data_IF_955267076391
#
_entry.id   IF_955267076391
#
_cell.length_a   1.000
_cell.length_b   1.000
_cell.length_c   1.000
_cell.angle_alpha   90.00
_cell.angle_beta   90.00
_cell.angle_gamma   90.00
#
_symmetry.space_group_name_H-M   'P 1'
#
loop_
_entity.id
_entity.type
_entity.pdbx_description
1 polymer ?
#
# COMPACT_ATOMS: atom_id res chain seq x y z
N UNK A 1 -1.10 29.44 -9.86
CA UNK A 1 -1.09 27.96 -9.67
C UNK A 1 -2.27 27.92 -10.29
N UNK A 2 -2.34 27.41 -11.89
CA UNK A 2 -3.64 26.98 -12.53
C UNK A 2 -4.52 26.15 -12.06
N UNK A 3 -5.78 26.77 -11.73
CA UNK A 3 -6.86 25.56 -11.27
C UNK A 3 -7.43 25.36 -12.62
N UNK A 4 -6.23 23.51 -12.19
CA UNK A 4 -7.26 22.55 -13.30
C UNK A 4 -8.41 22.29 -13.58
N UNK A 5 -9.17 22.67 -14.04
CA UNK A 5 -10.45 22.35 -14.17
C UNK A 5 -10.85 21.28 -14.62
N UNK A 6 -11.64 20.64 -13.78
CA UNK A 6 -12.00 19.20 -13.70
C UNK A 6 -12.92 19.37 -14.39
N UNK A 7 -13.11 17.55 -15.07
CA UNK A 7 -14.36 17.10 -15.34
C UNK A 7 -15.71 17.42 -14.20
N UNK A 8 -16.99 17.15 -15.41
CA UNK A 8 -18.13 17.44 -14.64
C UNK A 8 -18.57 16.66 -13.57
N UNK A 9 -18.01 15.35 -14.28
CA UNK A 9 -17.97 13.72 -13.36
C UNK A 9 -16.91 14.03 -12.89
N UNK A 10 -15.84 14.19 -12.46
CA UNK A 10 -14.46 14.69 -11.41
C UNK A 10 -15.35 15.28 -10.28
N UNK A 11 -16.40 16.77 -10.51
CA UNK A 11 -16.57 17.97 -10.10
C UNK A 11 -17.76 17.63 -8.98
N UNK A 12 -18.57 16.73 -9.96
CA UNK A 12 -19.72 15.78 -9.14
C UNK A 12 -19.24 14.93 -7.77
N UNK A 13 -18.27 13.75 -8.25
CA UNK A 13 -17.10 13.14 -7.61
C UNK A 13 -17.12 13.73 -6.60
N UNK A 14 -16.02 14.77 -6.55
CA UNK A 14 -15.45 15.34 -5.35
C UNK A 14 -16.28 16.08 -4.89
N UNK A 15 -18.05 16.18 -5.20
CA UNK A 15 -19.11 17.10 -4.16
C UNK A 15 -19.38 16.36 -3.42
N UNK A 16 -19.42 14.61 -3.38
CA UNK A 16 -20.54 13.61 -3.32
C UNK A 16 -19.55 13.02 -2.08
N UNK A 17 -18.18 12.69 -2.71
CA UNK A 17 -17.38 11.93 -1.01
C UNK A 17 -16.71 13.15 -0.27
N UNK A 18 -17.12 13.10 1.34
CA UNK A 18 -17.02 14.10 2.17
C UNK A 18 -15.63 13.56 2.55
N UNK A 19 -15.06 12.56 2.77
CA UNK A 19 -14.31 11.54 3.56
C UNK A 19 -13.39 10.78 2.83
N UNK A 20 -12.32 10.63 3.18
CA UNK A 20 -10.65 9.35 2.11
C UNK A 20 -11.80 7.86 2.25
N UNK A 21 -12.32 7.68 1.29
CA UNK A 21 -12.89 6.30 1.15
C UNK A 21 -12.05 5.43 -0.12
N UNK A 22 -12.41 4.15 -0.22
CA UNK A 22 -12.31 3.07 -0.56
C UNK A 22 -13.10 3.07 -2.23
N UNK A 23 -11.96 3.40 -3.09
CA UNK A 23 -12.86 3.09 -4.46
C UNK A 23 -13.04 1.33 -5.05
N UNK A 24 -14.11 1.00 -4.73
CA UNK A 24 -14.07 -0.49 -5.08
C UNK A 24 -13.76 -1.06 -6.38
N UNK A 25 -13.96 -0.20 -7.41
CA UNK A 25 -13.88 -0.81 -8.82
C UNK A 25 -12.15 -1.26 -8.65
N UNK A 26 -11.37 0.13 -8.66
CA UNK A 26 -9.73 -0.10 -8.40
C UNK A 26 -9.05 -0.21 -7.13
N UNK A 27 -9.64 -0.43 -5.90
CA UNK A 27 -8.93 -0.19 -4.70
C UNK A 27 -8.00 0.96 -4.09
N UNK A 28 -8.31 2.07 -5.14
CA UNK A 28 -7.33 3.34 -4.68
C UNK A 28 -8.38 4.06 -3.69
N UNK A 29 -7.38 4.45 -2.68
CA UNK A 29 -8.03 5.44 -1.80
C UNK A 29 -8.12 6.81 -2.75
N UNK A 30 -9.22 7.29 -2.79
CA UNK A 30 -10.07 8.91 -3.39
C UNK A 30 -10.57 9.21 -2.09
N UNK A 31 -10.44 10.77 -2.08
CA UNK A 31 -11.16 11.90 -0.80
C UNK A 31 -10.51 12.97 -0.29
N UNK A 32 -10.86 13.76 0.35
CA UNK A 32 -9.96 14.47 1.08
C UNK A 32 -9.14 13.47 2.08
N UNK A 33 -7.85 13.92 2.40
CA UNK A 33 -7.36 13.41 3.19
C UNK A 33 -7.21 13.82 4.72
N UNK A 34 -7.42 12.46 5.45
CA UNK A 34 -8.58 13.06 6.62
C UNK A 34 -7.21 13.95 7.82
N UNK A 35 -7.87 14.39 8.83
CA UNK A 35 -7.18 14.65 9.58
C UNK A 35 -6.32 13.46 10.94
N UNK A 36 -6.38 12.37 10.89
CA UNK A 36 -5.87 11.04 11.25
C UNK A 36 -4.61 11.06 10.85
N UNK A 37 -4.26 11.48 9.26
CA UNK A 37 -3.32 11.01 8.83
C UNK A 37 -2.21 11.91 8.95
N UNK A 38 -0.83 11.71 9.48
CA UNK A 38 0.44 12.35 9.98
C UNK A 38 0.57 13.05 9.43
N UNK A 39 0.35 13.64 8.21
CA UNK A 39 0.74 14.77 7.59
C UNK A 39 -0.13 16.18 7.56
N UNK A 40 0.12 16.44 8.39
CA UNK A 40 -0.59 18.01 8.70
C UNK A 40 -1.24 18.75 7.88
N UNK A 41 0.49 19.26 6.87
CA UNK A 41 0.06 19.76 5.48
C UNK A 41 -0.71 19.46 4.65
N UNK A 42 -1.13 18.05 4.45
CA UNK A 42 -2.51 17.28 3.51
C UNK A 42 -3.42 17.38 3.95
N UNK A 43 -3.96 17.56 5.31
CA UNK A 43 -5.22 17.28 5.59
C UNK A 43 -5.83 18.17 5.09
N UNK A 44 -7.52 17.73 4.29
CA UNK A 44 -7.87 17.90 3.48
C UNK A 44 -7.76 18.08 1.97
N UNK A 45 -6.64 18.17 1.68
CA UNK A 45 -6.18 18.14 0.53
C UNK A 45 -6.91 16.43 -0.07
N UNK A 46 -7.55 16.92 -1.64
CA UNK A 46 -7.91 15.57 -2.43
C UNK A 46 -6.96 14.60 -2.72
N UNK A 47 -6.84 13.41 -2.18
CA UNK A 47 -6.21 12.20 -2.93
C UNK A 47 -7.21 11.73 -4.32
N UNK A 48 -6.56 11.32 -5.08
CA UNK A 48 -6.91 10.85 -6.50
C UNK A 48 -6.47 9.53 -6.72
N UNK A 49 -7.75 8.99 -6.84
CA UNK A 49 -7.43 7.25 -7.56
C UNK A 49 -7.16 7.05 -9.12
N UNK A 50 -6.80 6.46 -9.76
CA UNK A 50 -6.35 5.84 -10.87
C UNK A 50 -7.55 6.54 -12.07
N UNK A 51 -8.90 5.74 -11.62
CA UNK A 51 -10.01 6.13 -12.24
C UNK A 51 -10.53 7.66 -12.55
N UNK A 52 -10.19 8.55 -11.72
CA UNK A 52 -10.14 9.88 -12.32
C UNK A 52 -10.09 10.79 -13.38
N UNK A 53 -10.42 11.32 -14.25
CA UNK A 53 -9.92 11.98 -15.47
C UNK A 53 -8.84 12.96 -15.37
N UNK A 54 -8.93 13.44 -14.38
CA UNK A 54 -8.24 14.91 -13.64
C UNK A 54 -7.49 14.24 -12.34
N UNK A 55 -6.38 13.57 -11.93
CA UNK A 55 -6.31 13.79 -10.61
C UNK A 55 -5.30 14.20 -10.01
N UNK A 56 -6.18 14.93 -8.72
CA UNK A 56 -5.18 15.76 -8.27
C UNK A 56 -3.37 15.91 -8.31
N UNK A 57 -2.70 17.00 -8.51
CA UNK A 57 -1.54 17.08 -8.11
C UNK A 57 -0.81 17.75 -6.76
N UNK A 58 0.09 17.04 -6.15
CA UNK A 58 0.71 17.18 -4.97
C UNK A 58 1.90 17.94 -5.79
N UNK A 59 2.44 19.68 -5.49
CA UNK A 59 3.75 20.62 -5.64
C UNK A 59 4.63 19.95 -4.29
N UNK A 60 5.67 19.31 -5.31
CA UNK A 60 7.06 18.97 -4.23
C UNK A 60 6.67 17.48 -3.46
N UNK A 61 5.65 16.68 -4.17
CA UNK A 61 5.76 15.58 -3.74
C UNK A 61 6.35 14.36 -4.58
N UNK A 62 6.56 13.11 -4.32
CA UNK A 62 6.89 12.12 -5.74
C UNK A 62 5.95 11.63 -6.00
N UNK A 63 4.58 11.24 -4.80
CA UNK A 63 3.17 10.66 -5.75
C UNK A 63 2.53 11.50 -4.85
N UNK A 64 1.65 11.86 -5.31
CA UNK A 64 0.14 12.58 -4.77
C UNK A 64 -0.62 12.06 -4.01
N UNK A 65 0.08 10.86 -3.23
CA UNK A 65 -1.08 10.16 -2.21
C UNK A 65 0.02 10.14 -0.93
N UNK A 66 -1.34 10.20 -0.03
CA UNK A 66 -0.59 10.53 1.75
C UNK A 66 -1.15 8.89 2.09
N UNK A 67 -2.13 8.15 1.86
CA UNK A 67 -2.45 6.71 2.10
C UNK A 67 -2.87 6.02 0.88
N UNK A 68 -2.81 4.62 1.12
CA UNK A 68 -3.08 3.36 0.28
C UNK A 68 -3.37 2.69 1.33
N UNK A 69 -4.01 1.90 0.91
CA UNK A 69 -4.29 0.18 1.39
C UNK A 69 -3.37 -0.07 1.63
N UNK A 70 -2.97 -1.00 2.74
CA UNK A 70 -1.82 -2.17 3.03
C UNK A 70 -1.77 -2.85 1.87
N UNK A 71 -0.60 -3.23 1.05
CA UNK A 71 -0.57 -4.30 -0.32
C UNK A 71 -0.17 -5.41 0.72
N UNK A 72 0.31 -6.04 1.85
CA UNK A 72 -0.36 -7.17 1.97
C UNK A 72 -1.64 -7.51 2.69
N UNK A 73 -2.20 -6.67 3.75
CA UNK A 73 -3.65 -7.48 4.30
C UNK A 73 -4.97 -6.40 3.56
N UNK A 74 -4.52 -5.32 2.74
CA UNK A 74 -5.51 -4.78 2.34
C UNK A 74 -6.46 -3.91 3.03
N UNK A 75 -6.03 -3.97 4.82
CA UNK A 75 -7.07 -3.40 6.04
C UNK A 75 -6.21 -2.38 6.48
N UNK A 76 -4.94 -2.21 6.53
CA UNK A 76 -4.58 -1.46 7.23
C UNK A 76 -4.14 -0.18 6.35
N UNK A 77 -3.82 0.88 5.93
CA UNK A 77 -3.11 2.21 5.70
C UNK A 77 -1.78 1.81 5.44
N UNK A 78 -0.91 2.72 4.65
CA UNK A 78 0.47 2.41 4.06
C UNK A 78 0.38 3.52 3.23
N UNK A 79 1.95 3.95 3.08
CA UNK A 79 1.94 4.77 1.84
C UNK A 79 2.68 6.23 2.06
N UNK A 80 2.38 7.26 1.75
CA UNK A 80 3.19 8.54 1.43
C UNK A 80 3.25 9.45 0.51
N UNK A 81 3.63 10.32 0.26
CA UNK A 81 4.42 11.08 -0.61
C UNK A 81 5.63 11.16 -1.21
N UNK A 82 6.47 10.41 -0.68
CA UNK A 82 7.39 9.97 -1.52
C UNK A 82 7.70 8.71 -1.86
N UNK A 83 8.42 8.73 -2.76
CA UNK A 83 9.30 7.42 -3.06
C UNK A 83 10.12 6.32 -2.49
N UNK A 84 10.34 7.05 -0.96
CA UNK A 84 10.66 6.30 0.32
C UNK A 84 9.51 6.04 0.99
N UNK A 85 8.45 5.62 0.73
CA UNK A 85 7.07 4.88 1.47
C UNK A 85 6.75 3.63 1.41
N UNK A 86 6.19 3.48 2.74
CA UNK A 86 6.44 1.87 2.60
C UNK A 86 4.94 1.29 2.31
N UNK A 87 4.79 -0.07 1.48
CA UNK A 87 3.88 -0.15 0.79
C UNK A 87 2.75 -0.97 1.38
N UNK A 88 3.10 -1.26 2.85
CA UNK A 88 2.56 -2.09 4.17
C UNK A 88 2.05 -1.11 5.35
N UNK A 89 1.31 -1.88 6.08
CA UNK A 89 0.41 -1.16 7.26
C UNK A 89 2.00 -1.43 8.74
N UNK A 90 1.81 -0.44 9.45
CA UNK A 90 2.47 -0.75 10.67
C UNK A 90 2.51 -2.38 11.21
N UNK A 91 1.74 -3.20 11.23
CA UNK A 91 1.14 -4.57 11.67
C UNK A 91 1.63 -5.64 10.14
N UNK A 92 1.57 -5.09 9.60
CA UNK A 92 2.64 -6.23 8.26
C UNK A 92 4.10 -5.75 8.33
N UNK A 93 4.30 -4.10 8.42
CA UNK A 93 5.83 -4.11 8.72
C UNK A 93 6.99 -5.18 9.99
N UNK A 94 5.81 -5.09 11.10
CA UNK A 94 5.94 -5.74 12.39
C UNK A 94 5.89 -6.95 12.27
N UNK A 95 4.87 -7.40 11.11
CA UNK A 95 4.78 -9.33 10.94
C UNK A 95 6.06 -9.42 9.97
N UNK A 96 6.76 -9.01 8.84
CA UNK A 96 7.86 -8.38 7.72
C UNK A 96 9.26 -8.94 9.01
N UNK A 97 9.09 -8.04 9.83
CA UNK A 97 10.11 -7.87 10.75
C UNK A 97 10.59 -9.30 11.62
N UNK A 98 9.51 -9.69 12.15
CA UNK A 98 9.64 -10.94 13.18
C UNK A 98 10.14 -12.08 12.25
N UNK A 99 9.45 -12.12 11.07
CA UNK A 99 9.66 -13.48 10.57
C UNK A 99 11.30 -13.06 9.92
N UNK A 100 11.38 -12.28 9.41
CA UNK A 100 13.55 -11.79 9.18
C UNK A 100 14.02 -11.92 10.08
N UNK A 101 13.77 -11.94 11.17
CA UNK A 101 14.44 -12.23 12.73
C UNK A 101 14.21 -14.17 12.88
N UNK A 102 13.75 -14.39 12.52
CA UNK A 102 13.35 -15.82 12.99
C UNK A 102 13.60 -16.63 11.52
N UNK A 103 14.05 -16.34 10.52
CA UNK A 103 14.07 -16.92 9.31
C UNK A 103 15.62 -16.51 8.98
N UNK A 104 16.29 -15.29 9.74
CA UNK A 104 17.39 -14.71 9.22
C UNK A 104 17.34 -14.13 7.45
N UNK A 105 16.45 -13.87 6.91
CA UNK A 105 16.27 -13.02 5.76
C UNK A 105 14.59 -12.76 5.68
N UNK A 106 14.46 -11.65 4.76
CA UNK A 106 13.22 -10.72 5.09
C UNK A 106 12.59 -11.43 3.73
N UNK A 107 11.42 -11.52 4.00
CA UNK A 107 9.87 -12.36 3.33
C UNK A 107 9.37 -11.79 2.15
N UNK A 108 9.13 -10.57 2.44
CA UNK A 108 8.42 -9.73 1.50
C UNK A 108 9.36 -8.01 1.16
N UNK A 109 9.64 -7.74 0.21
CA UNK A 109 10.04 -6.15 -0.32
C UNK A 109 8.92 -5.68 -0.41
N UNK A 110 8.61 -5.08 0.77
CA UNK A 110 7.65 -3.54 1.39
C UNK A 110 8.27 -2.59 0.81
N UNK A 111 9.06 -2.19 0.58
CA UNK A 111 9.29 -0.71 0.64
C UNK A 111 9.11 -0.67 -1.44
N UNK A 112 8.64 1.18 -1.61
CA UNK A 112 8.46 1.23 -2.92
C UNK A 112 9.52 0.83 -3.56
N UNK A 113 11.03 0.98 -3.26
CA UNK A 113 12.26 1.04 -3.67
C UNK A 113 12.83 -0.22 -3.50
N UNK A 114 14.06 -0.49 -4.54
CA UNK A 114 14.46 -1.54 -3.76
C UNK A 114 15.57 -1.54 -3.02
N UNK A 115 16.30 -0.33 -2.51
CA UNK A 115 17.08 0.72 -1.94
C UNK A 115 16.66 -0.03 -0.16
N UNK A 116 15.12 0.57 -0.40
CA UNK A 116 14.26 0.17 1.13
C UNK A 116 14.31 -1.31 1.06
N UNK A 117 14.60 -1.94 0.54
CA UNK A 117 14.37 -3.33 0.60
C UNK A 117 15.49 -4.24 0.88
N UNK A 118 17.35 -3.09 1.04
CA UNK A 118 18.62 -3.16 1.29
C UNK A 118 18.95 -4.33 -0.11
N UNK A 119 18.51 -3.80 -1.55
CA UNK A 119 18.70 -4.63 -3.13
C UNK A 119 19.51 -2.97 -3.56
N UNK A 120 20.53 -3.16 -3.94
CA UNK A 120 21.33 -2.21 -4.65
C UNK A 120 22.79 -2.94 -5.56
N UNK A 121 22.95 -2.32 -6.47
CA UNK A 121 23.95 -2.41 -7.38
C UNK A 121 24.82 -1.43 -6.99
N UNK A 122 26.25 -1.54 -6.25
CA UNK A 122 27.13 -0.96 -6.06
C UNK A 122 28.28 -0.85 -7.02
N UNK A 123 28.42 0.88 -7.28
CA UNK A 123 29.78 0.96 -8.64
C UNK A 123 31.30 0.68 -7.66
N UNK A 124 31.67 0.27 -8.62
CA UNK A 124 33.41 -0.23 -8.33
C UNK A 124 33.08 -1.47 -7.95
N UNK A 125 32.21 -2.61 -7.82
CA UNK A 125 32.01 -3.92 -7.11
C UNK A 125 32.91 -4.56 -8.35
N UNK A 126 33.50 -5.64 -8.13
CA UNK A 126 34.46 -6.92 -8.90
C UNK A 126 32.78 -7.52 -9.81
N UNK A 127 33.49 -8.18 -10.68
CA UNK A 127 32.37 -8.35 -11.57
C UNK A 127 31.64 -9.52 -11.31
N UNK A 128 32.42 -10.59 -10.22
CA UNK A 128 31.43 -11.97 -9.82
C UNK A 128 30.41 -11.04 -8.86
N UNK A 129 30.68 -9.79 -8.18
CA UNK A 129 29.76 -9.54 -7.07
C UNK A 129 28.70 -8.58 -7.98
N UNK A 130 28.98 -7.93 -8.85
CA UNK A 130 27.80 -6.95 -9.43
C UNK A 130 27.08 -8.25 -10.24
N UNK A 131 27.41 -9.02 -10.87
CA UNK A 131 26.40 -10.61 -11.14
C UNK A 131 25.85 -11.15 -10.11
N UNK A 132 25.97 -11.17 -9.07
CA UNK A 132 24.83 -10.94 -7.57
C UNK A 132 23.87 -10.31 -7.15
N UNK A 133 24.86 -8.83 -7.56
CA UNK A 133 23.47 -7.98 -6.73
C UNK A 133 22.83 -7.53 -8.18
N UNK A 134 23.09 -7.76 -9.38
CA UNK A 134 21.83 -7.70 -10.57
C UNK A 134 20.73 -9.05 -10.73
N UNK A 135 21.52 -10.38 -10.30
CA UNK A 135 20.48 -11.39 -10.26
C UNK A 135 19.53 -11.33 -9.11
N UNK A 136 20.10 -10.37 -7.53
CA UNK A 136 19.55 -10.25 -6.41
C UNK A 136 18.26 -9.05 -7.05
N UNK A 137 18.28 -8.05 -7.82
CA UNK A 137 17.62 -6.79 -8.51
C UNK A 137 16.81 -7.55 -8.88
N UNK A 138 17.09 -8.49 -9.99
CA UNK A 138 15.61 -9.28 -10.52
C UNK A 138 15.00 -9.69 -10.46
N UNK A 139 14.93 -10.80 -9.03
CA UNK A 139 14.42 -11.59 -8.29
C UNK A 139 13.74 -10.30 -7.34
N UNK A 140 14.03 -9.19 -6.99
CA UNK A 140 13.34 -8.03 -6.18
C UNK A 140 11.83 -7.82 -7.22
N UNK A 141 12.18 -7.73 -8.84
CA UNK A 141 11.03 -7.29 -9.93
C UNK A 141 9.61 -8.67 -9.33
N UNK A 142 10.59 -10.07 -9.62
CA UNK A 142 9.44 -11.02 -9.06
C UNK A 142 8.52 -11.15 -7.95
N UNK A 143 9.51 -10.42 -7.42
CA UNK A 143 8.84 -10.45 -5.80
C UNK A 143 8.13 -9.40 -5.43
N UNK A 144 8.56 -8.37 -6.49
CA UNK A 144 7.22 -7.04 -6.51
C UNK A 144 6.10 -7.56 -6.99
N UNK A 145 6.44 -8.39 -8.01
CA UNK A 145 4.92 -8.87 -8.96
C UNK A 145 4.23 -9.92 -8.47
N UNK A 146 5.01 -10.68 -7.85
CA UNK A 146 4.18 -11.63 -6.90
C UNK A 146 3.45 -10.74 -5.67
N UNK A 147 3.90 -9.84 -5.49
CA UNK A 147 2.99 -8.98 -3.96
C UNK A 147 1.87 -8.30 -5.10
N UNK A 148 1.93 -7.65 -6.09
CA UNK A 148 1.05 -7.43 -6.84
C UNK A 148 -0.26 -8.17 -7.31
N UNK A 149 0.19 -9.52 -7.38
CA UNK A 149 -0.71 -10.22 -7.74
C UNK A 149 -1.56 -10.53 -6.30
N UNK A 150 -1.06 -10.57 -5.64
CA UNK A 150 -1.56 -11.22 -3.98
C UNK A 150 -2.51 -10.15 -3.85
N UNK A 151 -1.84 -8.80 -3.44
CA UNK A 151 -2.41 -7.42 -3.10
C UNK A 151 -4.37 -7.84 -3.97
N UNK A 152 -4.30 -7.82 -5.61
CA UNK A 152 -5.26 -7.72 -6.30
C UNK A 152 -6.17 -9.23 -6.18
N UNK A 153 -5.77 -10.26 -5.47
CA UNK A 153 -6.32 -11.12 -5.23
C UNK A 153 -7.17 -11.06 -4.01
N UNK A 154 -6.29 -11.07 -2.81
CA UNK A 154 -6.85 -10.59 -1.41
C UNK A 154 -7.62 -9.25 -1.45
N UNK A 155 -7.49 -7.96 -1.87
CA UNK A 155 -8.62 -7.40 -2.25
C UNK A 155 -9.35 -7.16 -2.81
N UNK A 156 -9.71 -8.14 -3.93
CA UNK A 156 -11.51 -8.59 -4.64
C UNK A 156 -11.80 -9.41 -3.72
N UNK A 157 -10.78 -10.43 -2.92
CA UNK A 157 -12.05 -11.43 -1.78
C UNK A 157 -12.55 -10.08 -0.73
N UNK A 158 -12.13 -9.13 0.03
CA UNK A 158 -12.19 -8.35 0.87
C UNK A 158 -13.44 -7.05 0.35
N UNK A 159 -13.47 -6.95 -1.22
CA UNK A 159 -14.19 -6.39 -1.52
C UNK A 159 -15.88 -6.60 -2.15
N UNK A 160 -15.78 -7.55 -2.53
CA UNK A 160 -16.70 -8.98 -2.66
C UNK A 160 -17.87 -8.85 -1.25
N UNK A 161 -17.74 -7.87 -0.13
CA UNK A 161 -18.54 -7.77 1.07
C UNK A 161 -19.38 -6.07 0.14
N UNK A 162 -18.61 -5.56 -0.52
CA UNK A 162 -19.45 -4.41 -1.02
C UNK A 162 -19.79 -4.51 -2.32
N UNK A 163 -21.05 -2.94 -2.97
CA UNK A 163 -21.08 -2.90 -3.84
C UNK A 163 -19.99 -2.62 -4.99
N UNK A 164 -20.01 -3.26 -6.05
CA UNK A 164 -18.85 -3.52 -6.97
C UNK A 164 -18.60 -1.70 -7.16
N UNK A 165 -19.60 -1.05 -7.97
CA UNK A 165 -19.55 0.46 -8.12
C UNK A 165 -19.20 1.76 -6.76
N UNK A 166 -19.13 1.38 -6.18
CA UNK A 166 -19.27 2.00 -4.75
C UNK A 166 -18.08 2.61 -3.97
N UNK A 167 -18.17 4.02 -3.37
CA UNK A 167 -17.06 4.35 -2.75
C UNK A 167 -17.58 3.90 -0.98
N UNK A 168 -16.17 3.37 -0.45
CA UNK A 168 -16.75 3.05 0.87
C UNK A 168 -15.59 3.73 1.71
N UNK A 169 -16.19 4.83 2.75
CA UNK A 169 -15.50 5.31 3.63
C UNK A 169 -14.25 4.57 4.47
N UNK A 170 -13.06 5.02 4.61
CA UNK A 170 -12.05 4.15 4.84
C UNK A 170 -11.91 3.21 6.35
N UNK A 171 -13.27 4.16 7.07
CA UNK A 171 -13.28 3.96 8.52
C UNK A 171 -14.69 2.66 7.98
N UNK A 172 -15.62 2.61 7.37
CA UNK A 172 -16.52 1.53 7.25
C UNK A 172 -15.82 0.52 6.64
N UNK A 173 -14.62 0.29 5.57
CA UNK A 173 -13.51 -0.88 5.42
C UNK A 173 -12.99 -1.62 6.40
N UNK A 174 -12.44 -0.72 7.47
CA UNK A 174 -11.60 -0.88 8.33
C UNK A 174 -12.64 -1.55 9.56
N UNK A 175 -13.98 -1.08 9.69
CA UNK A 175 -15.11 -1.69 10.64
C UNK A 175 -15.05 -2.96 10.04
N UNK A 176 -15.53 -3.37 9.03
CA UNK A 176 -15.70 -4.61 8.57
C UNK A 176 -14.39 -5.54 8.28
N UNK A 177 -12.94 -4.94 7.51
CA UNK A 177 -12.12 -5.77 7.96
C UNK A 177 -10.87 -4.83 9.08
N UNK A 178 -11.16 -5.15 10.30
CA UNK A 178 -9.80 -4.37 11.85
C UNK A 178 -8.74 -5.02 10.80
N UNK A 179 -8.42 -3.73 10.33
CA UNK A 179 -6.69 -4.05 10.56
C UNK A 179 -5.94 -4.67 11.94
N UNK A 180 -4.92 -5.24 12.06
CA UNK A 180 -4.26 -5.56 13.10
C UNK A 180 -3.07 -6.65 12.97
N UNK A 181 -2.47 -6.71 14.31
CA UNK A 181 -1.33 -8.27 13.91
C UNK A 181 -2.25 -9.25 13.52
N UNK A 182 -3.36 -9.84 13.73
CA UNK A 182 -3.83 -11.07 13.75
C UNK A 182 -4.22 -11.03 12.30
N UNK A 183 -4.64 -10.25 11.69
CA UNK A 183 -5.20 -9.82 10.12
C UNK A 183 -3.38 -10.05 9.28
N UNK A 184 -2.79 -9.55 9.67
CA UNK A 184 -1.46 -8.99 8.68
C UNK A 184 -0.89 -10.81 9.38
N UNK A 185 -0.43 -11.49 10.23
CA UNK A 185 -0.23 -13.00 10.16
C UNK A 185 -1.35 -13.70 9.27
N UNK A 186 -2.73 -13.28 9.54
CA UNK A 186 -3.46 -14.37 8.58
C UNK A 186 -2.83 -14.09 6.81
N UNK A 187 -3.00 -12.88 6.85
CA UNK A 187 -2.13 -12.33 4.97
C UNK A 187 -1.02 -12.97 4.96
N UNK A 188 -0.17 -12.88 5.91
CA UNK A 188 0.97 -13.71 5.36
C UNK A 188 0.80 -15.01 5.27
N UNK A 189 -0.13 -15.63 6.19
CA UNK A 189 -0.02 -17.22 6.26
C UNK A 189 -0.57 -17.91 4.94
N UNK A 190 -1.22 -16.99 4.43
CA UNK A 190 -1.90 -17.40 2.72
C UNK A 190 -0.92 -16.92 1.65
N UNK A 191 -0.06 -15.46 2.03
CA UNK A 191 0.09 -15.43 1.06
C UNK A 191 1.38 -15.94 0.99
N UNK A 192 2.72 -16.50 1.62
CA UNK A 192 3.69 -17.21 1.95
C UNK A 192 3.57 -18.86 2.17
N UNK A 193 2.04 -18.89 2.13
CA UNK A 193 2.02 -20.64 2.97
C UNK A 193 2.90 -20.85 4.27
N UNK A 194 2.49 -20.24 5.12
CA UNK A 194 2.96 -20.58 7.17
C UNK A 194 2.00 -20.89 7.56
N UNK A 195 1.99 -21.79 8.62
CA UNK A 195 0.67 -21.43 9.40
C UNK A 195 1.34 -20.13 10.48
N UNK A 196 0.56 -19.66 10.78
CA UNK A 196 0.61 -18.57 12.10
C UNK A 196 1.00 -19.44 13.15
N UNK A 197 2.23 -18.46 14.01
CA UNK A 197 2.68 -19.11 15.34
C UNK A 197 1.36 -19.61 16.40
N UNK A 198 0.92 -20.27 16.96
CA UNK A 198 0.08 -20.71 17.69
C UNK A 198 0.89 -19.44 19.06
N UNK A 199 0.08 -18.47 19.46
CA UNK A 199 0.51 -18.10 20.32
C UNK A 199 -0.24 -18.41 21.42
N UNK A 200 0.04 -18.91 22.62
CA UNK A 200 -0.41 -19.84 23.84
C UNK A 200 -0.73 -17.77 24.49
N UNK A 201 -1.84 -17.85 24.66
CA UNK A 201 -2.05 -16.53 25.84
C UNK A 201 -1.60 -17.47 27.31
N UNK A 202 -0.63 -16.92 27.64
CA UNK A 202 -0.18 -16.96 29.10
C UNK A 202 -0.53 -15.27 29.81
#
# INVERSE_FOLDING_TARGET
>A
MTEQKLSATDAALRKRITELSVHIPCGGLRGPVPTTCKWESLHGRWQSCADEDSPAKWGGCDVPRALDLCIVCCRGTAGGTTRWSWLACADCLAVNEALESAWGFRPLALGRHSLMNRIGVRAGSSAQIREAQITQLMGFFEHVQRLHDWEKQEYARLASRFDPLADVPLRVWQQEWPPGRDASWDAFSRLIGLEPPRWSNE
#
